data_IF_824877029138
#
_entry.id   IF_824877029138
#
_cell.length_a   1.000
_cell.length_b   1.000
_cell.length_c   1.000
_cell.angle_alpha   90.00
_cell.angle_beta   90.00
_cell.angle_gamma   90.00
#
_symmetry.space_group_name_H-M   'P 1'
#
loop_
_entity.id
_entity.type
_entity.pdbx_description
1 polymer ?
#
# COMPACT_ATOMS: atom_id res chain seq x y z
N UNK A 1 68.69 9.72 -11.03
CA UNK A 1 67.73 9.56 -12.35
C UNK A 1 66.58 8.94 -11.18
N UNK A 2 66.07 9.41 -10.86
CA UNK A 2 64.50 9.01 -9.92
C UNK A 2 63.46 8.97 -11.04
N UNK A 3 63.31 7.12 -11.20
CA UNK A 3 62.26 7.39 -12.00
C UNK A 3 60.72 7.72 -11.80
N UNK A 4 60.02 8.57 -11.97
CA UNK A 4 58.94 8.70 -11.23
C UNK A 4 57.68 7.76 -11.44
N UNK A 5 57.17 7.28 -10.31
CA UNK A 5 55.91 6.17 -10.39
C UNK A 5 54.81 6.95 -11.54
N UNK A 6 54.82 6.83 -12.79
CA UNK A 6 53.53 7.20 -13.75
C UNK A 6 52.44 6.64 -13.30
N UNK A 7 51.82 7.20 -12.12
CA UNK A 7 50.16 7.00 -11.36
C UNK A 7 49.74 7.43 -12.46
N UNK A 8 49.37 6.93 -13.70
CA UNK A 8 48.92 7.31 -14.88
C UNK A 8 47.18 6.94 -14.04
N UNK A 9 46.67 7.78 -13.41
CA UNK A 9 45.15 7.59 -12.92
C UNK A 9 43.67 7.36 -13.94
N UNK A 10 43.55 6.26 -14.24
CA UNK A 10 42.81 5.55 -15.40
C UNK A 10 41.61 6.78 -15.60
N UNK A 11 41.77 7.24 -16.56
CA UNK A 11 40.68 8.05 -16.62
C UNK A 11 39.33 7.33 -17.40
N UNK A 12 39.49 6.31 -17.28
CA UNK A 12 38.61 5.32 -18.28
C UNK A 12 37.30 5.23 -16.75
N UNK A 13 38.31 4.83 -15.93
CA UNK A 13 37.42 4.44 -14.74
C UNK A 13 36.23 5.33 -13.77
N UNK A 14 36.53 6.71 -14.29
CA UNK A 14 35.94 7.35 -13.62
C UNK A 14 34.40 7.69 -14.46
N UNK A 15 35.03 7.48 -15.35
CA UNK A 15 33.90 7.76 -16.55
C UNK A 15 32.69 6.81 -16.50
N UNK A 16 33.71 5.27 -16.16
CA UNK A 16 32.40 4.33 -16.08
C UNK A 16 31.53 3.99 -14.79
N UNK A 17 32.49 4.33 -13.88
CA UNK A 17 31.86 5.20 -12.40
C UNK A 17 30.47 6.21 -12.57
N UNK A 18 30.73 7.62 -13.26
CA UNK A 18 30.10 8.43 -13.29
C UNK A 18 28.70 7.54 -14.11
N UNK A 19 28.85 7.30 -15.78
CA UNK A 19 28.05 6.12 -16.01
C UNK A 19 27.21 5.16 -14.92
N UNK A 20 27.75 4.55 -14.42
CA UNK A 20 27.09 3.54 -13.91
C UNK A 20 26.26 4.25 -12.47
N UNK A 21 26.62 5.24 -11.93
CA UNK A 21 26.35 6.36 -11.04
C UNK A 21 24.72 6.83 -11.61
N UNK A 22 25.02 7.10 -13.08
CA UNK A 22 23.98 7.75 -13.80
C UNK A 22 22.71 6.41 -13.70
N UNK A 23 23.41 5.21 -14.44
CA UNK A 23 21.96 4.18 -14.70
C UNK A 23 21.18 3.72 -13.94
N UNK A 24 22.22 3.66 -11.98
CA UNK A 24 21.49 3.62 -11.23
C UNK A 24 20.72 4.64 -10.16
N UNK A 25 21.11 5.87 -10.68
CA UNK A 25 20.16 6.77 -10.13
C UNK A 25 19.09 6.59 -11.29
N UNK A 26 19.16 6.45 -12.61
CA UNK A 26 17.80 6.81 -13.28
C UNK A 26 17.16 5.20 -13.16
N UNK A 27 17.11 3.67 -12.87
CA UNK A 27 16.84 2.68 -12.45
C UNK A 27 15.99 3.31 -11.00
N UNK A 28 16.69 3.91 -10.02
CA UNK A 28 15.88 4.43 -8.88
C UNK A 28 14.75 5.08 -9.02
N UNK A 29 14.92 6.18 -9.90
CA UNK A 29 14.06 7.41 -10.19
C UNK A 29 13.05 6.34 -11.33
N UNK A 30 13.00 5.80 -11.77
CA UNK A 30 11.81 4.77 -12.16
C UNK A 30 11.34 3.88 -11.58
N UNK A 31 12.35 3.50 -10.97
CA UNK A 31 11.40 2.25 -9.65
C UNK A 31 10.65 2.90 -8.68
N UNK A 32 10.85 4.50 -8.21
CA UNK A 32 9.51 5.13 -7.41
C UNK A 32 9.02 5.89 -8.10
N UNK A 33 8.65 5.88 -9.54
CA UNK A 33 7.96 6.51 -10.28
C UNK A 33 6.89 5.36 -10.51
N UNK A 34 7.29 4.27 -10.82
CA UNK A 34 6.18 3.27 -10.63
C UNK A 34 5.95 2.65 -9.44
N UNK A 35 6.64 2.89 -8.14
CA UNK A 35 5.93 2.46 -7.36
C UNK A 35 5.24 3.47 -6.69
N UNK A 36 4.99 4.43 -6.75
CA UNK A 36 4.01 5.82 -6.87
C UNK A 36 3.34 5.62 -7.11
N UNK A 37 2.79 5.23 -8.56
CA UNK A 37 1.68 4.92 -9.79
C UNK A 37 1.06 3.47 -9.12
N UNK A 38 1.71 2.48 -8.46
CA UNK A 38 1.37 1.57 -8.14
C UNK A 38 0.67 2.10 -7.20
N UNK A 39 0.76 2.41 -6.00
CA UNK A 39 0.64 3.03 -4.75
C UNK A 39 -0.86 3.71 -5.21
N UNK A 40 -1.18 4.92 -5.78
CA UNK A 40 -2.00 5.82 -6.32
C UNK A 40 -2.94 5.11 -6.95
N UNK A 41 -2.87 4.02 -7.72
CA UNK A 41 -3.93 2.96 -8.19
C UNK A 41 -4.79 2.30 -6.80
N UNK A 42 -3.79 1.59 -6.23
CA UNK A 42 -4.27 1.36 -4.86
C UNK A 42 -5.07 1.64 -4.09
N UNK A 43 -4.73 3.36 -3.68
CA UNK A 43 -5.51 4.35 -3.03
C UNK A 43 -6.63 4.64 -3.96
N UNK A 44 -6.75 4.96 -5.26
CA UNK A 44 -7.89 4.87 -5.84
C UNK A 44 -8.90 3.89 -5.43
N UNK A 45 -8.49 2.45 -5.78
CA UNK A 45 -9.38 1.55 -5.66
C UNK A 45 -10.57 1.52 -4.25
N UNK A 46 -9.62 1.92 -2.93
CA UNK A 46 -9.74 1.75 -1.47
C UNK A 46 -11.01 2.83 -1.07
N UNK A 47 -10.38 4.02 -1.61
CA UNK A 47 -11.12 5.57 -2.12
C UNK A 47 -12.94 4.80 -2.12
N UNK A 48 -12.61 4.37 -3.61
CA UNK A 48 -13.58 4.29 -4.68
C UNK A 48 -14.77 3.39 -3.88
N UNK A 49 -13.93 2.13 -3.09
CA UNK A 49 -14.85 1.44 -2.21
C UNK A 49 -15.31 2.01 -0.57
N UNK A 50 -14.78 3.07 -0.24
CA UNK A 50 -15.06 3.59 0.90
C UNK A 50 -16.28 4.73 0.72
N UNK A 51 -16.16 5.34 -0.78
CA UNK A 51 -17.43 5.78 -1.27
C UNK A 51 -18.42 5.43 -1.17
N UNK A 52 -18.65 4.29 -1.10
CA UNK A 52 -20.05 3.28 -0.93
C UNK A 52 -20.55 3.19 0.22
N UNK A 53 -19.47 3.11 1.15
CA UNK A 53 -20.16 3.16 2.66
C UNK A 53 -21.20 4.54 2.97
N UNK A 54 -22.26 4.32 3.33
CA UNK A 54 -22.74 5.57 3.81
C UNK A 54 -21.73 6.50 4.95
N UNK A 55 -21.76 7.67 4.59
CA UNK A 55 -20.69 8.85 5.64
C UNK A 55 -21.09 8.54 6.91
N UNK A 56 -22.34 8.21 7.73
CA UNK A 56 -22.24 8.05 9.06
C UNK A 56 -22.13 7.00 9.41
N UNK A 57 -21.62 5.82 8.72
CA UNK A 57 -20.72 4.84 9.48
C UNK A 57 -19.30 4.84 9.34
N UNK A 58 -18.94 5.70 7.72
CA UNK A 58 -17.15 5.99 7.74
C UNK A 58 -16.62 6.45 9.03
N UNK A 59 -15.52 5.79 9.35
CA UNK A 59 -14.49 5.96 10.49
C UNK A 59 -13.35 7.39 9.75
N UNK A 60 -13.65 6.85 7.98
CA UNK A 60 -12.33 7.71 7.40
C UNK A 60 -12.88 8.11 6.44
N UNK A 61 -12.37 9.40 6.19
CA UNK A 61 -12.94 10.27 4.44
C UNK A 61 -12.49 9.57 3.55
N UNK A 62 -12.53 9.19 2.22
CA UNK A 62 -11.75 8.36 1.31
C UNK A 62 -10.86 9.20 0.34
N UNK A 63 -11.20 10.82 0.61
CA UNK A 63 -9.51 11.60 0.76
C UNK A 63 -8.34 11.41 1.68
N UNK A 64 -8.95 10.69 2.45
CA UNK A 64 -7.56 10.56 3.36
C UNK A 64 -6.71 9.50 3.30
N UNK A 65 -7.48 8.13 2.48
CA UNK A 65 -6.59 7.34 1.76
C UNK A 65 -5.53 7.72 0.67
N UNK A 66 -5.54 8.91 0.38
CA UNK A 66 -4.91 9.38 -0.42
C UNK A 66 -3.13 9.67 0.17
N UNK A 67 -3.28 9.89 1.43
CA UNK A 67 -2.06 10.37 2.45
C UNK A 67 -1.03 8.91 2.66
N UNK A 68 -1.64 7.54 2.08
CA UNK A 68 -0.81 6.90 1.95
C UNK A 68 0.84 6.95 0.64
N UNK A 69 0.20 7.76 0.01
CA UNK A 69 1.46 8.18 -1.06
C UNK A 69 2.94 9.17 -0.76
N UNK A 70 2.54 9.65 0.58
CA UNK A 70 3.37 10.10 1.39
C UNK A 70 4.32 9.56 2.11
N UNK A 71 5.84 9.59 1.20
CA UNK A 71 6.57 8.09 2.13
C UNK A 71 7.01 7.58 3.64
N UNK A 72 6.64 8.88 4.12
CA UNK A 72 7.15 9.25 5.67
C UNK A 72 6.28 8.86 6.72
N UNK A 73 5.06 9.68 5.86
CA UNK A 73 3.84 9.31 6.78
C UNK A 73 3.15 7.95 6.30
N UNK A 74 3.47 7.71 5.13
CA UNK A 74 2.58 6.63 5.06
C UNK A 74 2.45 5.01 5.66
N UNK A 75 4.32 5.16 6.62
CA UNK A 75 4.60 4.24 7.00
C UNK A 75 3.83 3.92 8.49
N UNK A 76 3.03 5.00 9.22
CA UNK A 76 2.30 5.20 9.99
C UNK A 76 0.15 4.87 9.22
N UNK A 77 0.00 5.56 8.19
CA UNK A 77 -0.97 5.63 7.54
C UNK A 77 -1.54 4.40 7.17
N UNK A 78 -0.79 3.80 6.69
CA UNK A 78 -1.38 2.41 6.24
C UNK A 78 -2.07 1.50 7.33
N UNK A 79 -1.57 1.22 8.83
CA UNK A 79 -2.37 0.99 10.05
C UNK A 79 -3.31 1.77 10.25
N UNK A 80 -3.78 2.91 9.97
CA UNK A 80 -4.49 3.66 9.70
C UNK A 80 -5.61 2.78 8.58
N UNK A 81 -5.08 2.75 7.73
CA UNK A 81 -6.59 2.55 6.41
C UNK A 81 -6.24 1.23 6.42
N UNK A 82 -5.58 0.03 6.64
CA UNK A 82 -5.82 -0.79 6.16
C UNK A 82 -5.75 -1.68 7.51
N UNK A 83 -5.62 -1.52 8.79
CA UNK A 83 -6.13 -2.19 10.15
C UNK A 83 -7.61 -1.67 10.35
N UNK A 84 -7.61 0.25 10.77
CA UNK A 84 -8.28 0.33 11.86
C UNK A 84 -9.65 0.92 11.02
N UNK A 85 -9.48 2.22 10.29
CA UNK A 85 -10.14 3.03 9.18
C UNK A 85 -11.15 2.32 8.39
N UNK A 86 -11.25 1.89 7.31
CA UNK A 86 -11.11 0.85 6.67
C UNK A 86 -12.34 -0.06 7.21
N UNK A 87 -11.83 -1.23 7.62
CA UNK A 87 -12.66 -2.26 8.26
C UNK A 87 -13.37 -1.85 9.07
N UNK A 88 -13.12 -0.99 10.00
CA UNK A 88 -14.17 -0.06 11.33
C UNK A 88 -15.29 0.63 10.13
N UNK A 89 -15.39 1.14 8.93
CA UNK A 89 -16.34 1.53 8.54
C UNK A 89 -17.01 0.30 8.10
N UNK A 90 -16.61 -0.39 7.48
CA UNK A 90 -17.34 -1.92 6.76
C UNK A 90 -17.99 -2.13 7.60
N UNK A 91 -17.68 -2.58 9.11
CA UNK A 91 -17.61 -3.08 10.14
C UNK A 91 -18.91 -1.89 11.04
N UNK A 92 -19.32 -1.15 10.98
CA UNK A 92 -19.95 0.01 11.64
C UNK A 92 -21.33 -0.66 11.09
N UNK A 93 -21.57 -0.12 9.42
CA UNK A 93 -22.44 -0.49 8.65
C UNK A 93 -23.18 -2.08 8.94
N UNK A 94 -21.95 -3.00 9.47
CA UNK A 94 -22.91 -4.33 9.58
C UNK A 94 -23.56 -4.54 10.58
N UNK A 95 -22.84 -3.91 11.64
CA UNK A 95 -23.05 -4.22 12.89
C UNK A 95 -23.96 -3.14 13.37
N UNK A 96 -24.82 -1.55 12.69
CA UNK A 96 -26.11 -1.27 12.81
C UNK A 96 -27.00 -2.39 11.92
N UNK A 97 -26.77 -3.00 11.01
CA UNK A 97 -27.88 -4.15 10.39
C UNK A 97 -27.89 -4.80 11.09
N UNK A 98 -27.11 -5.03 12.08
CA UNK A 98 -27.35 -6.71 12.86
C UNK A 98 -26.56 -7.46 12.13
N UNK A 99 -25.84 -7.49 11.66
CA UNK A 99 -25.07 -8.76 10.61
C UNK A 99 -23.83 -9.14 11.03
N UNK A 100 -23.38 -10.09 11.67
CA UNK A 100 -22.50 -10.85 12.84
C UNK A 100 -21.39 -11.35 11.82
N UNK A 101 -21.94 -12.09 10.91
CA UNK A 101 -21.51 -13.27 9.85
C UNK A 101 -20.25 -12.89 8.79
N UNK A 102 -19.88 -10.99 8.87
CA UNK A 102 -19.45 -10.16 8.17
C UNK A 102 -17.59 -10.64 8.86
N UNK A 103 -17.57 -10.86 10.11
CA UNK A 103 -16.22 -10.92 10.93
C UNK A 103 -16.11 -9.36 11.30
N UNK A 104 -14.58 -9.73 11.46
CA UNK A 104 -14.06 -8.14 11.52
C UNK A 104 -13.61 -7.23 10.38
N UNK A 105 -14.22 -7.64 9.06
CA UNK A 105 -14.24 -7.01 8.33
C UNK A 105 -12.74 -6.65 7.58
N UNK A 106 -11.64 -7.50 7.66
CA UNK A 106 -10.43 -7.30 7.08
C UNK A 106 -9.30 -7.18 8.00
N UNK A 107 -9.77 -6.76 9.55
CA UNK A 107 -8.86 -5.97 10.58
C UNK A 107 -7.56 -6.89 11.01
N UNK A 108 -7.82 -7.87 11.20
CA UNK A 108 -6.83 -8.94 11.35
C UNK A 108 -6.00 -8.87 10.08
N UNK A 109 -6.24 -9.22 8.53
CA UNK A 109 -5.66 -9.20 7.95
C UNK A 109 -4.82 -7.82 7.34
N UNK A 110 -5.75 -6.65 7.61
CA UNK A 110 -4.78 -5.20 7.18
C UNK A 110 -3.20 -5.60 8.99
N UNK A 111 -3.78 -5.80 9.86
CA UNK A 111 -2.40 -5.82 10.73
C UNK A 111 -1.59 -6.47 10.31
N UNK A 112 -1.82 -8.08 9.86
CA UNK A 112 -0.60 -8.63 8.86
C UNK A 112 -0.06 -8.46 7.74
N UNK A 113 -0.71 -7.57 7.34
CA UNK A 113 -0.35 -6.76 6.19
C UNK A 113 0.76 -5.67 6.29
N UNK A 114 0.51 -5.35 7.73
CA UNK A 114 1.62 -3.80 8.09
C UNK A 114 2.60 -4.63 8.45
N UNK A 115 2.72 -5.78 8.61
CA UNK A 115 3.44 -6.41 9.58
C UNK A 115 4.50 -6.87 8.69
N UNK A 116 3.73 -7.37 7.38
CA UNK A 116 4.75 -7.76 6.10
C UNK A 116 5.21 -6.36 5.64
N UNK A 117 5.03 -5.47 5.38
CA UNK A 117 5.25 -3.99 4.85
C UNK A 117 6.81 -3.49 5.89
N UNK A 118 6.57 -4.02 7.15
CA UNK A 118 7.80 -3.14 8.02
C UNK A 118 8.97 -4.87 7.91
N UNK A 119 8.37 -5.77 7.78
CA UNK A 119 9.21 -7.21 7.58
C UNK A 119 9.93 -7.06 6.37
N UNK A 120 9.46 -6.43 5.69
CA UNK A 120 10.01 -6.27 3.85
C UNK A 120 11.31 -5.23 4.15
N UNK A 121 11.18 -4.50 4.71
CA UNK A 121 12.44 -3.56 4.77
C UNK A 121 13.64 -3.75 5.42
N UNK A 122 13.91 -5.60 5.69
CA UNK A 122 14.72 -6.25 6.77
C UNK A 122 15.84 -6.55 5.19
N UNK A 123 16.79 -6.41 4.69
CA UNK A 123 17.34 -6.76 3.63
C UNK A 123 17.48 -8.59 3.13
N UNK A 124 17.69 -9.12 4.10
CA UNK A 124 18.00 -10.28 4.10
C UNK A 124 16.77 -11.41 4.74
N UNK A 125 15.87 -10.84 4.66
CA UNK A 125 14.16 -11.68 5.00
C UNK A 125 12.97 -10.79 3.76
N UNK A 126 13.55 -9.70 3.29
CA UNK A 126 12.70 -8.88 2.39
C UNK A 126 11.66 -9.46 1.53
N UNK A 127 12.66 -10.21 0.72
CA UNK A 127 12.28 -10.76 -0.87
C UNK A 127 10.88 -11.93 -0.44
N UNK A 128 10.94 -12.39 0.45
CA UNK A 128 10.27 -14.29 0.96
C UNK A 128 9.11 -12.79 1.91
N UNK A 129 9.18 -12.12 2.85
CA UNK A 129 7.71 -11.51 3.67
C UNK A 129 7.20 -10.10 2.49
N UNK A 130 8.06 -9.79 1.52
CA UNK A 130 7.37 -9.21 0.56
C UNK A 130 6.32 -9.74 -0.42
N UNK A 131 6.64 -10.57 -0.26
CA UNK A 131 5.70 -12.29 -1.72
C UNK A 131 4.80 -12.14 -0.81
N UNK A 132 4.90 -12.89 0.86
CA UNK A 132 3.64 -12.55 1.85
C UNK A 132 2.81 -11.53 1.78
N UNK A 133 3.38 -10.51 1.97
CA UNK A 133 2.70 -9.15 2.34
C UNK A 133 1.97 -8.94 0.93
N UNK A 134 2.65 -9.10 -0.58
CA UNK A 134 2.13 -8.86 -1.38
C UNK A 134 0.45 -10.18 -1.97
N UNK A 135 0.20 -11.48 -1.51
CA UNK A 135 -0.54 -11.68 -1.61
C UNK A 135 -1.68 -11.93 -0.67
N UNK A 136 -0.84 -10.97 0.68
CA UNK A 136 -2.43 -10.61 2.18
C UNK A 136 -2.74 -9.17 1.54
N UNK A 137 -2.02 -8.68 0.58
CA UNK A 137 -2.98 -7.26 -0.14
C UNK A 137 -4.10 -7.61 -1.13
N UNK A 138 -3.35 -8.20 -2.25
CA UNK A 138 -4.68 -9.05 -2.48
C UNK A 138 -5.58 -9.49 -1.74
N UNK A 139 -5.32 -10.61 -0.96
CA UNK A 139 -6.35 -10.77 -0.44
C UNK A 139 -8.02 -10.31 0.44
N UNK A 140 -7.08 -9.16 1.14
CA UNK A 140 -7.60 -8.05 1.62
C UNK A 140 -8.35 -7.28 0.93
N UNK A 141 -7.80 -6.66 -0.21
CA UNK A 141 -8.31 -5.95 -1.01
C UNK A 141 -9.95 -6.84 -1.87
N UNK A 142 -9.66 -8.11 -1.85
CA UNK A 142 -10.61 -8.92 -2.44
C UNK A 142 -11.78 -9.03 -1.63
N UNK A 143 -11.35 -8.95 -0.26
CA UNK A 143 -12.06 -9.26 1.07
C UNK A 143 -13.32 -7.49 1.45
N UNK A 144 -12.33 -6.61 0.87
CA UNK A 144 -13.17 -5.21 1.19
C UNK A 144 -14.29 -5.19 0.12
N UNK A 145 -13.73 -5.64 -1.30
CA UNK A 145 -14.78 -5.54 -2.28
C UNK A 145 -15.72 -6.21 -1.96
N UNK A 146 -15.80 -7.56 -1.88
CA UNK A 146 -16.75 -8.42 -1.33
C UNK A 146 -17.81 -7.73 -0.08
N UNK A 147 -17.31 -7.02 0.63
CA UNK A 147 -17.71 -6.09 1.64
C UNK A 147 -18.76 -4.88 0.95
N UNK A 148 -17.73 -4.41 0.25
CA UNK A 148 -18.66 -3.28 -0.76
C UNK A 148 -20.10 -3.94 -1.79
N UNK A 149 -19.88 -4.74 -2.07
CA UNK A 149 -20.68 -5.77 -3.25
C UNK A 149 -22.09 -6.07 -2.15
N UNK A 150 -21.84 -5.99 -1.05
CA UNK A 150 -23.06 -6.86 -0.26
C UNK A 150 -23.36 -5.18 0.28
N UNK A 151 -22.50 -4.40 0.63
CA UNK A 151 -23.46 -2.95 0.83
C UNK A 151 -24.07 -2.53 -0.09
N UNK A 152 -24.04 -2.77 -1.52
CA UNK A 152 -24.62 -2.11 -2.60
C UNK A 152 -26.27 -3.12 -2.92
N UNK A 153 -25.45 -4.08 -2.40
CA UNK A 153 -27.02 -5.13 -2.66
C UNK A 153 -27.86 -4.82 -1.94
N UNK A 154 -26.98 -4.65 -0.21
CA UNK A 154 -28.26 -4.53 0.38
C UNK A 154 -29.06 -2.89 0.34
N UNK A 155 -28.42 -1.86 -0.16
CA UNK A 155 -28.95 -0.85 -0.24
C UNK A 155 -29.64 -0.47 -1.26
N UNK A 156 -29.44 -1.23 -2.45
CA UNK A 156 -30.47 -1.61 -3.76
C UNK A 156 -31.74 -2.31 -3.03
N UNK A 157 -32.04 -3.52 -2.49
CA UNK A 157 -32.87 -3.36 -1.58
C UNK A 157 -34.10 -2.54 -0.80
N UNK A 158 -33.31 -1.95 -0.32
CA UNK A 158 -33.78 -0.34 0.80
C UNK A 158 -34.63 0.74 0.23
N UNK A 159 -34.34 0.62 -1.22
CA UNK A 159 -34.59 1.71 -2.18
C UNK A 159 -35.66 1.13 -2.91
N UNK A 160 -36.12 -0.12 -3.11
CA UNK A 160 -36.76 -0.79 -4.27
C UNK A 160 -38.28 -1.16 -3.21
N UNK A 161 -38.19 -1.03 -2.22
CA UNK A 161 -39.35 -1.03 -0.92
C UNK A 161 -40.06 -0.64 -0.81
#
# INVERSE_FOLDING_TARGET
MYDEPNIAYSYGNEAELFGAIGILVVAVVIGLLIGIGIAALLAYFVSNWLNEVPEEDRAMTPGQVWLLLIPIFSLYWQFRVYMLDVPQSFKNYFDRRGNQAVGDCGKNMGMWLCICTFGSMIPLLGSLVGIVGLVLLVLWMVKIHELKNKIIADLRQSTGA
#
